data_IF_012431235708
#
_entry.id   IF_012431235708
#
_cell.length_a   1.000
_cell.length_b   1.000
_cell.length_c   1.000
_cell.angle_alpha   90.00
_cell.angle_beta   90.00
_cell.angle_gamma   90.00
#
_symmetry.space_group_name_H-M   'P 1'
#
loop_
_entity.id
_entity.type
_entity.pdbx_description
1 polymer ?
#
# COMPACT_ATOMS: atom_id res chain seq x y z
N UNK A 1 9.73 -15.61 21.76
CA UNK A 1 8.86 -15.00 20.37
C UNK A 1 8.30 -16.21 20.00
N UNK A 2 7.21 -16.77 19.77
CA UNK A 2 6.57 -18.02 18.70
C UNK A 2 6.98 -18.40 17.64
N UNK A 3 6.86 -19.57 16.35
CA UNK A 3 6.73 -19.52 15.37
C UNK A 3 6.32 -18.85 14.40
N UNK A 4 4.76 -18.77 14.86
CA UNK A 4 3.57 -18.07 14.92
C UNK A 4 3.78 -16.69 14.13
N UNK A 5 4.31 -15.96 15.35
CA UNK A 5 4.28 -14.49 15.52
C UNK A 5 5.89 -14.15 14.29
N UNK A 6 6.80 -14.97 14.41
CA UNK A 6 7.32 -14.95 13.21
C UNK A 6 7.16 -15.15 11.70
N UNK A 7 6.19 -16.11 11.59
CA UNK A 7 5.82 -16.36 10.09
C UNK A 7 4.68 -15.15 10.09
N UNK A 8 4.08 -14.69 11.05
CA UNK A 8 3.12 -13.66 10.47
C UNK A 8 3.89 -12.05 10.24
N UNK A 9 4.86 -11.79 11.13
CA UNK A 9 5.54 -10.54 10.76
C UNK A 9 6.32 -10.92 9.14
N UNK A 10 6.91 -12.02 8.68
CA UNK A 10 7.60 -11.82 7.68
C UNK A 10 6.81 -11.90 6.54
N UNK A 11 5.30 -12.41 6.46
CA UNK A 11 4.36 -12.35 5.88
C UNK A 11 4.16 -11.14 5.68
N UNK A 12 3.59 -10.25 6.43
CA UNK A 12 3.46 -9.25 6.23
C UNK A 12 4.55 -7.79 6.47
N UNK A 13 5.92 -8.59 6.31
CA UNK A 13 6.99 -7.41 5.39
C UNK A 13 6.46 -7.63 3.80
N UNK A 14 6.81 -8.89 3.67
CA UNK A 14 6.61 -9.50 1.88
C UNK A 14 5.16 -8.91 1.36
N UNK A 15 4.51 -8.31 2.19
CA UNK A 15 3.05 -7.43 1.91
C UNK A 15 3.34 -6.53 1.73
N UNK A 16 3.89 -5.67 2.51
CA UNK A 16 4.35 -4.06 2.27
C UNK A 16 5.35 -3.81 1.26
N UNK A 17 6.85 -4.77 1.29
CA UNK A 17 7.25 -4.87 0.08
C UNK A 17 6.51 -4.96 -1.51
N UNK A 18 6.00 -5.76 -1.60
CA UNK A 18 4.77 -5.73 -3.04
C UNK A 18 4.28 -4.17 -3.26
N UNK A 19 3.72 -3.87 -1.88
CA UNK A 19 2.94 -2.65 -1.87
C UNK A 19 3.81 -1.32 -2.24
N UNK A 20 4.94 -1.58 -1.45
CA UNK A 20 5.71 -0.23 -1.59
C UNK A 20 6.25 0.02 -3.08
N UNK A 21 6.64 -1.39 -3.72
CA UNK A 21 7.37 -1.56 -4.97
C UNK A 21 6.19 -1.09 -6.13
N UNK A 22 5.19 -2.17 -5.77
CA UNK A 22 3.81 -1.31 -6.92
C UNK A 22 3.54 0.06 -7.02
N UNK A 23 3.93 0.73 -5.80
CA UNK A 23 3.32 2.43 -5.26
C UNK A 23 4.62 3.29 -5.95
N UNK A 24 5.69 2.96 -5.98
CA UNK A 24 7.18 3.24 -6.40
C UNK A 24 7.14 3.52 -8.29
N UNK A 25 6.69 2.22 -8.61
CA UNK A 25 6.88 2.64 -9.68
C UNK A 25 5.58 3.39 -10.43
N UNK A 26 4.31 3.65 -9.64
CA UNK A 26 3.43 3.56 -10.77
C UNK A 26 3.95 5.82 -9.63
N UNK A 27 4.70 6.07 -9.10
CA UNK A 27 4.69 7.35 -8.26
C UNK A 27 5.64 7.58 -9.65
N UNK A 28 6.56 7.04 -9.94
CA UNK A 28 7.65 7.86 -10.57
C UNK A 28 7.52 8.34 -11.75
N UNK A 29 6.13 7.82 -12.42
CA UNK A 29 5.37 8.52 -13.33
C UNK A 29 4.25 9.79 -13.14
N UNK A 30 4.01 9.75 -11.90
CA UNK A 30 3.27 10.60 -11.63
C UNK A 30 4.04 12.02 -10.63
N UNK A 31 4.93 11.92 -9.95
CA UNK A 31 5.34 12.72 -9.10
C UNK A 31 5.80 14.23 -9.26
N UNK A 32 5.50 14.75 -10.56
CA UNK A 32 5.70 15.46 -11.32
C UNK A 32 4.54 16.55 -11.25
N UNK A 33 3.61 16.26 -10.70
CA UNK A 33 2.41 16.28 -11.11
C UNK A 33 2.18 17.56 -9.47
N UNK A 34 2.06 19.10 -9.49
CA UNK A 34 1.77 19.44 -8.26
C UNK A 34 0.38 19.28 -7.63
N UNK A 35 -0.61 18.36 -8.25
CA UNK A 35 -1.74 18.66 -7.18
C UNK A 35 -1.41 17.02 -7.21
N UNK A 36 -0.52 15.95 -6.52
CA UNK A 36 -0.31 14.59 -6.34
C UNK A 36 -0.88 14.50 -5.08
N UNK A 37 -1.52 14.09 -4.46
CA UNK A 37 -2.12 13.10 -3.10
C UNK A 37 -2.18 11.48 -3.71
N UNK A 38 -1.02 11.37 -2.76
CA UNK A 38 -0.69 9.74 -2.23
C UNK A 38 -0.94 9.23 -0.77
N UNK A 39 -0.30 7.88 -0.45
CA UNK A 39 -0.66 7.29 0.63
C UNK A 39 -0.45 6.10 0.36
N UNK A 40 0.68 5.07 1.49
CA UNK A 40 0.25 4.12 1.70
C UNK A 40 0.18 4.05 3.43
N UNK A 41 -1.23 3.24 3.47
CA UNK A 41 -1.47 3.29 5.27
C UNK A 41 -1.66 1.91 5.23
N UNK A 42 -2.41 1.43 6.54
CA UNK A 42 -2.77 -0.08 7.19
C UNK A 42 -4.11 0.14 7.53
N UNK A 43 -5.26 0.26 7.08
CA UNK A 43 -6.52 0.27 7.50
C UNK A 43 -7.20 -0.90 8.12
N UNK A 44 -8.14 -1.22 8.86
CA UNK A 44 -9.49 -2.26 9.13
C UNK A 44 -10.49 -2.19 8.14
N UNK A 45 -10.67 -3.03 7.71
CA UNK A 45 -12.47 -3.03 6.91
C UNK A 45 -12.55 -4.18 6.75
N UNK A 46 -14.10 -4.93 7.51
CA UNK A 46 -14.91 -5.48 7.00
C UNK A 46 -14.13 -6.88 8.12
N UNK A 47 -13.70 -6.05 9.59
CA UNK A 47 -12.83 -7.56 10.20
C UNK A 47 -11.90 -7.90 9.80
N UNK A 48 -11.03 -7.08 8.71
CA UNK A 48 -9.55 -7.32 8.08
C UNK A 48 -8.98 -6.41 8.20
N UNK A 49 -7.60 -6.48 8.36
CA UNK A 49 -6.44 -5.49 8.60
C UNK A 49 -5.88 -5.54 6.93
N UNK A 50 -5.69 -4.52 6.30
CA UNK A 50 -4.82 -4.06 4.89
C UNK A 50 -4.34 -3.19 5.17
N UNK A 51 -3.03 -3.35 4.05
CA UNK A 51 -2.46 -2.25 3.60
C UNK A 51 -2.81 -2.18 2.65
N UNK A 52 -2.68 -0.49 2.24
CA UNK A 52 -4.13 -0.21 1.18
C UNK A 52 -2.49 1.06 0.45
N UNK A 53 -2.29 1.05 -0.55
CA UNK A 53 -1.53 2.21 -1.32
C UNK A 53 -2.28 3.02 -2.45
N UNK A 54 -2.56 4.20 -2.02
CA UNK A 54 -3.34 5.14 -3.37
C UNK A 54 -2.72 6.23 -3.68
N UNK A 55 -2.97 6.76 -5.07
CA UNK A 55 -2.90 8.39 -5.35
C UNK A 55 -3.86 8.77 -5.95
N UNK A 56 -4.32 10.38 -6.05
CA UNK A 56 -5.06 10.58 -7.07
C UNK A 56 -4.78 12.08 -7.18
N UNK A 57 -4.64 12.47 -8.45
CA UNK A 57 -4.17 13.90 -9.21
C UNK A 57 -5.58 14.22 -9.33
N UNK A 58 -5.56 15.64 -8.91
CA UNK A 58 -6.65 16.59 -9.71
C UNK A 58 -6.51 17.06 -10.98
N UNK A 59 -4.98 17.14 -11.24
CA UNK A 59 -4.47 17.89 -12.36
C UNK A 59 -4.37 16.86 -13.74
N UNK A 60 -3.64 15.68 -13.18
CA UNK A 60 -3.64 14.98 -14.52
C UNK A 60 -4.45 13.95 -14.60
N UNK A 61 -5.39 13.69 -13.68
CA UNK A 61 -6.72 12.63 -13.98
C UNK A 61 -6.41 11.55 -13.15
N UNK A 62 -5.38 10.98 -12.33
CA UNK A 62 -4.88 9.63 -12.17
C UNK A 62 -5.61 9.39 -11.03
N UNK A 63 -6.19 8.24 -11.09
CA UNK A 63 -6.57 7.80 -9.72
C UNK A 63 -6.21 6.34 -9.67
N UNK A 64 -5.56 5.78 -8.73
CA UNK A 64 -4.83 4.17 -8.61
C UNK A 64 -4.80 3.84 -6.94
N UNK A 65 -5.43 2.86 -6.77
CA UNK A 65 -5.68 2.30 -5.87
C UNK A 65 -5.14 0.60 -5.20
N UNK A 66 -4.52 0.32 -4.73
CA UNK A 66 -4.03 -1.27 -4.81
C UNK A 66 -4.05 -2.26 -2.96
N UNK A 67 -4.72 -2.79 -2.74
CA UNK A 67 -5.65 -2.99 -1.62
C UNK A 67 -4.58 -4.97 -1.64
N UNK A 68 -3.65 -5.21 -0.22
CA UNK A 68 -3.51 -5.96 0.13
C UNK A 68 -4.24 -6.50 1.32
N UNK A 69 -4.39 -7.91 1.62
CA UNK A 69 -4.88 -8.33 2.81
C UNK A 69 -3.38 -8.47 3.59
N UNK A 70 -3.50 -7.88 4.98
CA UNK A 70 -2.85 -8.31 6.02
C UNK A 70 -3.50 -9.71 6.81
N UNK A 71 -2.38 -10.97 6.50
CA UNK A 71 -2.62 -12.00 7.23
C UNK A 71 -2.06 -11.42 8.93
N UNK A 72 -3.06 -12.20 9.53
CA UNK A 72 -3.27 -12.44 11.11
C UNK A 72 -2.00 -13.79 11.40
#
# INVERSE_FOLDING_TARGET
MSARVRTAVKQRVCILTDLVDSFEAYFAEHRGCAALAAAIVEAEQRDAAWAVAWMVCGGCGVRWERHLKLHA
#
